data_IF_879771431367
#
_entry.id   IF_879771431367
#
_cell.length_a   1.000
_cell.length_b   1.000
_cell.length_c   1.000
_cell.angle_alpha   90.00
_cell.angle_beta   90.00
_cell.angle_gamma   90.00
#
_symmetry.space_group_name_H-M   'P 1'
#
loop_
_entity.id
_entity.type
_entity.pdbx_description
1 polymer ?
#
# COMPACT_ATOMS: atom_id res chain seq x y z
N UNK A 1 29.49 -0.87 -16.45
CA UNK A 1 28.63 -0.08 -15.99
C UNK A 1 26.77 -1.32 -16.55
N UNK A 2 26.58 -1.53 -15.26
CA UNK A 2 25.14 -2.61 -14.90
C UNK A 2 24.43 -2.25 -15.90
N UNK A 3 23.94 -3.75 -16.95
CA UNK A 3 22.68 -3.62 -17.41
C UNK A 3 21.22 -2.60 -16.95
N UNK A 4 20.79 -1.54 -17.95
CA UNK A 4 19.96 -0.51 -17.00
C UNK A 4 18.33 -1.66 -16.76
N UNK A 5 18.41 -1.58 -15.70
CA UNK A 5 16.51 -2.70 -15.19
C UNK A 5 15.79 -1.50 -14.27
N UNK A 6 14.55 -2.09 -14.86
CA UNK A 6 13.59 -1.17 -14.38
C UNK A 6 12.28 -2.19 -14.07
N UNK A 7 11.43 -2.30 -12.90
CA UNK A 7 10.14 -2.72 -12.81
C UNK A 7 9.24 -1.72 -12.21
N UNK A 8 8.05 -2.11 -13.06
CA UNK A 8 6.90 -1.02 -12.74
C UNK A 8 5.98 -2.10 -12.46
N UNK A 9 4.92 -1.69 -11.53
CA UNK A 9 3.80 -3.01 -10.82
C UNK A 9 1.88 -2.28 -10.69
N UNK A 10 0.95 -2.79 -10.66
CA UNK A 10 0.24 -2.47 -10.36
C UNK A 10 -0.94 -3.21 -10.64
N UNK A 11 -2.56 -2.83 -10.68
CA UNK A 11 -3.46 -3.77 -10.90
C UNK A 11 -3.69 -3.82 -11.92
N UNK A 12 -4.29 -5.05 -12.57
CA UNK A 12 -4.70 -5.61 -14.14
C UNK A 12 -4.66 -4.52 -15.17
N UNK A 13 -3.69 -4.10 -16.28
CA UNK A 13 -3.66 -3.34 -17.16
C UNK A 13 -3.30 -2.31 -16.90
N UNK A 14 -2.45 -1.55 -15.92
CA UNK A 14 -2.22 -0.71 -15.02
C UNK A 14 -1.05 -0.56 -13.96
N UNK A 15 -0.04 -1.78 -14.96
CA UNK A 15 1.15 -2.11 -14.22
C UNK A 15 1.87 -0.97 -14.20
N UNK A 16 1.82 0.09 -14.47
CA UNK A 16 3.14 1.49 -14.39
C UNK A 16 2.46 2.37 -13.00
N UNK A 17 1.17 1.86 -12.26
CA UNK A 17 1.05 2.61 -11.31
C UNK A 17 2.12 2.70 -9.92
N UNK A 18 3.32 1.85 -9.43
CA UNK A 18 3.81 2.09 -8.87
C UNK A 18 5.10 1.70 -9.18
N UNK A 19 6.06 1.96 -9.23
CA UNK A 19 7.57 1.95 -9.35
C UNK A 19 8.81 1.61 -8.69
N UNK A 20 9.13 0.04 -8.87
CA UNK A 20 10.48 -0.32 -7.65
C UNK A 20 11.03 0.17 -7.74
N UNK A 21 12.47 0.45 -6.99
CA UNK A 21 13.54 0.99 -6.77
C UNK A 21 14.76 0.21 -6.49
N UNK A 22 16.14 0.93 -6.82
CA UNK A 22 17.18 -0.28 -6.66
C UNK A 22 17.22 -1.36 -7.29
N UNK A 23 16.76 -1.54 -8.42
CA UNK A 23 16.98 -2.48 -9.62
C UNK A 23 17.84 -2.86 -9.61
N UNK A 24 18.57 -3.99 -9.57
CA UNK A 24 19.69 -4.63 -10.06
C UNK A 24 19.43 -5.68 -10.48
N UNK A 25 20.20 -6.54 -11.59
CA UNK A 25 20.60 -7.92 -12.45
C UNK A 25 21.31 -8.65 -10.78
N UNK A 26 21.10 -9.37 -9.59
CA UNK A 26 21.70 -10.43 -9.18
C UNK A 26 22.29 -11.80 -9.99
N UNK A 27 21.74 -12.25 -10.62
CA UNK A 27 21.99 -13.92 -11.34
C UNK A 27 21.65 -13.22 -12.69
N UNK A 28 22.94 -13.30 -13.96
CA UNK A 28 22.54 -13.08 -14.99
C UNK A 28 21.52 -14.05 -15.83
N UNK A 29 20.27 -13.63 -16.17
CA UNK A 29 19.22 -14.21 -17.27
C UNK A 29 18.54 -14.83 -16.59
N UNK A 30 18.47 -14.86 -15.07
CA UNK A 30 17.87 -15.92 -13.88
C UNK A 30 17.20 -14.55 -13.30
N UNK A 31 18.25 -13.56 -12.20
CA UNK A 31 17.40 -13.03 -11.04
C UNK A 31 17.40 -11.42 -11.44
N UNK A 32 16.60 -10.52 -10.66
CA UNK A 32 16.41 -9.55 -10.80
C UNK A 32 15.79 -8.78 -9.29
N UNK A 33 16.92 -8.23 -8.63
CA UNK A 33 16.14 -8.02 -6.76
C UNK A 33 16.08 -6.94 -7.17
N UNK A 34 14.83 -6.30 -6.70
CA UNK A 34 13.90 -4.76 -6.50
C UNK A 34 13.77 -4.29 -5.43
N UNK A 35 13.61 -3.38 -4.64
CA UNK A 35 12.99 -2.59 -3.62
C UNK A 35 11.53 -2.18 -4.00
N UNK A 36 10.26 -2.79 -3.82
CA UNK A 36 9.02 -2.52 -4.01
C UNK A 36 9.17 -0.60 -3.23
N UNK A 37 7.95 -0.01 -4.49
CA UNK A 37 7.77 1.26 -3.63
C UNK A 37 7.09 1.18 -2.84
N UNK A 38 6.57 1.91 -1.47
CA UNK A 38 5.24 2.19 -0.74
C UNK A 38 4.52 2.11 -1.79
N UNK A 39 3.15 1.34 -1.13
CA UNK A 39 1.59 1.52 -1.63
C UNK A 39 1.01 0.59 -1.02
N UNK A 40 -0.30 0.13 -1.25
CA UNK A 40 -0.89 -0.24 -1.60
C UNK A 40 -2.06 -1.20 -2.37
N UNK A 41 -2.70 -2.23 -1.82
CA UNK A 41 -3.86 -3.14 -2.53
C UNK A 41 -3.34 -4.43 -2.64
N UNK A 42 -3.78 -5.74 -3.62
CA UNK A 42 -3.45 -6.80 -4.13
C UNK A 42 -3.33 -7.14 -4.98
N UNK A 43 -2.57 -8.10 -5.62
CA UNK A 43 -2.95 -9.13 -6.90
C UNK A 43 -2.32 -7.88 -7.91
N UNK A 44 -1.35 -7.06 -7.97
CA UNK A 44 -0.52 -6.27 -8.16
C UNK A 44 0.39 -7.05 -9.75
N UNK A 45 0.13 -7.32 -10.78
CA UNK A 45 0.82 -7.35 -12.11
C UNK A 45 2.27 -6.52 -12.10
N UNK A 46 2.78 -6.93 -12.92
CA UNK A 46 4.46 -6.64 -13.26
C UNK A 46 4.90 -6.73 -14.86
N UNK A 47 5.58 -5.61 -14.94
CA UNK A 47 6.59 -5.28 -16.16
C UNK A 47 7.76 -5.49 -15.84
N UNK A 48 8.44 -5.83 -16.46
CA UNK A 48 10.42 -5.72 -16.20
C UNK A 48 10.61 -4.97 -17.40
N UNK A 49 11.54 -3.85 -17.54
CA UNK A 49 12.18 -3.73 -18.83
C UNK A 49 13.87 -3.85 -18.31
N UNK A 50 14.65 -4.51 -19.04
CA UNK A 50 16.26 -4.66 -19.14
C UNK A 50 16.49 -4.14 -20.61
N UNK A 51 17.15 -3.49 -20.32
CA UNK A 51 18.06 -2.77 -21.75
C UNK A 51 16.95 -2.16 -22.46
N UNK A 52 16.11 -1.09 -22.00
CA UNK A 52 15.15 -0.88 -22.77
C UNK A 52 13.57 -2.20 -23.78
N UNK A 53 14.08 -3.06 -23.46
CA UNK A 53 13.26 -4.31 -23.89
C UNK A 53 12.03 -4.93 -22.82
N UNK A 54 10.83 -3.92 -22.90
CA UNK A 54 10.02 -4.58 -21.37
C UNK A 54 9.14 -5.77 -21.89
N UNK A 55 9.06 -6.48 -20.89
CA UNK A 55 8.21 -7.67 -20.88
C UNK A 55 6.93 -7.47 -21.38
N UNK A 56 5.79 -8.53 -21.49
CA UNK A 56 4.61 -9.08 -21.27
C UNK A 56 4.58 -8.24 -19.88
N UNK A 57 3.06 -8.09 -19.23
CA UNK A 57 2.96 -7.99 -18.15
C UNK A 57 2.41 -9.49 -17.47
N UNK A 58 3.00 -9.79 -16.43
CA UNK A 58 2.78 -11.12 -15.02
C UNK A 58 1.30 -11.59 -15.58
N UNK A 59 1.13 -13.03 -15.99
CA UNK A 59 -0.15 -13.46 -15.41
C UNK A 59 -0.84 -13.74 -14.63
N UNK A 60 -1.59 -13.79 -14.21
CA UNK A 60 -2.83 -13.96 -12.96
C UNK A 60 -2.43 -14.99 -11.86
N UNK A 61 -1.32 -15.56 -12.17
CA UNK A 61 -0.38 -16.65 -10.98
C UNK A 61 0.93 -15.77 -10.47
N UNK A 62 0.99 -14.62 -11.41
CA UNK A 62 2.52 -14.32 -10.60
C UNK A 62 1.94 -12.64 -10.07
N UNK A 63 2.04 -12.52 -9.46
CA UNK A 63 1.25 -11.28 -8.78
C UNK A 63 2.43 -10.90 -7.64
N UNK A 64 2.14 -9.56 -7.26
CA UNK A 64 2.33 -8.96 -5.61
C UNK A 64 1.56 -8.36 -4.95
N UNK A 65 1.75 -8.42 -3.93
CA UNK A 65 0.55 -7.95 -2.81
C UNK A 65 1.04 -7.19 -1.71
N UNK A 66 0.66 -5.43 -1.17
CA UNK A 66 1.23 -5.34 0.16
C UNK A 66 0.68 -6.18 1.04
N UNK A 67 0.97 -5.79 2.07
CA UNK A 67 0.29 -6.22 3.59
C UNK A 67 -1.00 -5.70 3.93
N UNK A 68 -1.82 -6.50 4.41
CA UNK A 68 -3.05 -5.82 4.51
C UNK A 68 -3.59 -4.95 5.90
N UNK A 69 -3.97 -4.13 6.32
CA UNK A 69 -4.04 -3.39 7.47
C UNK A 69 -4.46 -4.12 8.57
N UNK A 70 -3.85 -3.93 9.70
CA UNK A 70 -4.11 -4.74 11.28
C UNK A 70 -4.16 -3.70 12.21
N UNK A 71 -5.51 -3.47 12.88
CA UNK A 71 -5.70 -2.93 14.04
C UNK A 71 -5.61 -3.45 15.10
N UNK A 72 -4.61 -3.13 15.94
CA UNK A 72 -4.57 -3.29 17.85
C UNK A 72 -5.18 -2.56 18.78
N UNK A 73 -5.46 -1.13 18.34
CA UNK A 73 -6.60 -0.58 19.22
C UNK A 73 -7.31 0.40 18.94
N UNK A 74 -8.23 1.17 19.43
CA UNK A 74 -9.13 2.35 19.10
C UNK A 74 -9.64 3.14 20.60
N UNK A 75 -8.80 4.30 20.32
CA UNK A 75 -8.90 5.04 21.26
C UNK A 75 -9.52 6.64 20.87
N UNK A 76 -10.46 6.92 21.53
CA UNK A 76 -11.27 8.22 21.28
C UNK A 76 -10.89 9.18 22.21
N UNK A 77 -10.74 10.11 21.72
CA UNK A 77 -9.55 11.38 22.86
C UNK A 77 -10.81 11.67 23.41
N UNK A 78 -10.27 11.93 24.79
CA UNK A 78 -11.05 12.72 26.14
C UNK A 78 -12.46 11.35 26.47
N UNK A 79 -12.87 10.53 25.99
CA UNK A 79 -13.83 9.88 26.37
C UNK A 79 -13.72 8.57 26.42
N UNK A 80 -14.45 7.72 26.83
CA UNK A 80 -14.66 6.30 27.11
C UNK A 80 -14.98 5.53 26.15
N UNK A 81 -14.65 4.50 25.47
CA UNK A 81 -15.46 4.03 24.19
C UNK A 81 -16.62 3.19 24.24
N UNK A 82 -17.33 3.69 25.41
CA UNK A 82 -18.65 2.97 25.58
C UNK A 82 -19.24 4.41 26.37
N UNK A 83 -19.09 5.21 26.12
CA UNK A 83 -19.79 6.77 25.94
C UNK A 83 -18.93 7.59 25.13
N UNK A 84 -19.17 7.47 24.34
CA UNK A 84 -19.31 7.98 22.69
C UNK A 84 -20.14 9.15 22.92
N UNK A 85 -20.19 10.46 22.27
CA UNK A 85 -21.26 10.97 22.12
C UNK A 85 -21.97 10.21 20.54
N UNK A 86 -23.33 10.45 21.08
CA UNK A 86 -23.93 10.32 19.60
C UNK A 86 -24.16 11.24 19.16
N UNK A 87 -23.82 12.65 19.19
CA UNK A 87 -23.60 14.17 18.68
C UNK A 87 -22.64 13.78 17.66
N UNK A 88 -21.77 12.57 17.49
CA UNK A 88 -20.29 12.72 17.17
C UNK A 88 -19.16 13.78 17.17
N UNK A 89 -18.37 14.05 16.68
CA UNK A 89 -17.07 15.28 16.80
C UNK A 89 -16.00 15.04 17.72
N UNK A 90 -15.86 13.68 18.20
CA UNK A 90 -15.24 13.04 19.11
C UNK A 90 -13.98 12.48 18.10
N UNK A 91 -12.84 12.77 18.21
CA UNK A 91 -11.89 12.48 17.19
C UNK A 91 -11.57 11.01 17.50
N UNK A 92 -11.05 10.11 17.05
CA UNK A 92 -10.51 8.88 17.16
C UNK A 92 -9.14 7.90 16.55
N UNK A 93 -8.41 7.63 17.44
CA UNK A 93 -6.90 7.14 16.78
C UNK A 93 -7.23 5.88 16.96
N UNK A 94 -6.93 5.49 15.87
CA UNK A 94 -6.85 4.00 15.22
C UNK A 94 -5.06 3.57 15.48
N UNK A 95 -5.00 2.51 16.34
CA UNK A 95 -3.52 2.07 16.16
C UNK A 95 -3.28 0.66 15.88
N UNK A 96 -2.45 0.47 14.93
CA UNK A 96 -2.03 -0.44 14.12
C UNK A 96 -1.04 -0.53 13.31
N UNK A 97 -0.74 -1.20 12.14
CA UNK A 97 0.27 -1.01 11.02
C UNK A 97 -0.72 -1.23 9.85
N UNK A 98 0.45 -1.10 8.86
CA UNK A 98 0.45 -1.54 7.21
C UNK A 98 -1.28 -0.51 6.65
N UNK A 99 -1.74 0.77 7.28
CA UNK A 99 -2.51 1.28 6.31
C UNK A 99 -1.73 1.91 5.61
N UNK A 100 -0.73 1.62 5.00
CA UNK A 100 -0.39 2.26 4.18
C UNK A 100 0.50 3.86 3.82
N UNK A 101 0.60 4.32 3.16
CA UNK A 101 1.98 5.20 2.84
C UNK A 101 0.93 6.63 3.12
N UNK A 102 1.57 7.22 3.75
CA UNK A 102 0.99 8.92 4.54
C UNK A 102 0.46 9.41 3.54
N UNK A 103 1.20 9.46 2.51
CA UNK A 103 0.53 10.52 1.65
C UNK A 103 0.11 9.84 0.67
N UNK A 104 -0.85 8.68 0.34
CA UNK A 104 -1.74 8.09 -0.07
C UNK A 104 -2.65 8.75 0.21
N UNK A 105 -3.94 8.73 -0.92
CA UNK A 105 -5.59 9.01 -0.95
C UNK A 105 -5.82 7.04 -0.08
N UNK A 106 -5.53 6.96 1.22
CA UNK A 106 -5.79 5.73 1.19
C UNK A 106 -7.00 5.70 2.66
N UNK A 107 -8.14 5.39 1.72
CA UNK A 107 -9.44 5.62 2.51
C UNK A 107 -9.69 4.99 3.84
N UNK A 108 -9.57 5.42 4.96
CA UNK A 108 -9.97 4.55 5.97
C UNK A 108 -11.30 4.85 6.48
N UNK A 109 -12.33 4.01 6.62
CA UNK A 109 -13.81 4.03 6.73
C UNK A 109 -13.94 4.16 8.55
N UNK A 110 -14.27 4.52 8.83
CA UNK A 110 -15.25 4.03 10.38
C UNK A 110 -16.73 3.82 10.28
N UNK A 111 -17.01 2.96 10.47
CA UNK A 111 -18.84 2.98 10.80
C UNK A 111 -19.42 2.78 12.41
N UNK A 112 -20.38 3.89 12.42
CA UNK A 112 -21.03 3.20 13.71
C UNK A 112 -22.40 3.41 13.18
N UNK A 113 -23.66 1.88 13.75
CA UNK A 113 -24.57 1.79 13.00
C UNK A 113 -24.51 2.32 11.55
N UNK A 114 -25.66 2.89 11.38
CA UNK A 114 -25.77 3.53 9.67
C UNK A 114 -24.92 4.81 9.54
N UNK A 115 -24.33 5.37 10.64
CA UNK A 115 -23.02 6.54 9.82
C UNK A 115 -21.94 5.85 9.68
N UNK A 116 -21.16 6.51 8.49
CA UNK A 116 -19.92 6.01 8.24
C UNK A 116 -19.07 7.35 8.18
N UNK A 117 -18.33 7.71 8.65
CA UNK A 117 -17.00 8.43 8.78
C UNK A 117 -15.97 8.19 7.38
N UNK A 118 -15.22 8.93 6.64
CA UNK A 118 -13.99 8.76 6.23
C UNK A 118 -13.16 9.85 7.29
N UNK A 119 -11.89 9.22 7.23
CA UNK A 119 -10.61 9.43 8.01
C UNK A 119 -9.77 9.61 7.47
N UNK A 120 -8.81 10.44 7.40
CA UNK A 120 -7.23 10.38 6.72
C UNK A 120 -6.05 9.75 7.59
N UNK A 121 -5.16 9.28 7.40
CA UNK A 121 -4.10 8.80 7.64
C UNK A 121 -3.06 9.77 8.52
N UNK A 122 -3.06 10.46 9.81
CA UNK A 122 -2.22 11.11 10.23
C UNK A 122 -0.87 10.42 10.80
N UNK A 123 -0.62 10.09 9.94
CA UNK A 123 0.74 8.94 10.33
C UNK A 123 1.81 9.56 10.72
N UNK A 124 2.37 9.75 12.03
CA UNK A 124 3.97 10.29 12.88
C UNK A 124 4.41 8.44 12.41
N UNK A 125 5.18 8.15 11.68
CA UNK A 125 5.97 7.13 11.15
C UNK A 125 7.40 7.28 12.07
N UNK A 126 7.77 5.68 13.24
CA UNK A 126 9.18 6.69 13.56
C UNK A 126 10.22 7.06 12.50
#
# INVERSE_FOLDING_TARGET
>A
VGTPVSLTYGPSGSSDRYAATSCSVTSADDEITCTSAEGVGTAHRLRVTVDGQQSSESGAGVTVSYRGPSITSVVPSGVALNALPTAGGTSVTLNGANFGPVSGNNVISVTYGAFTASCAVDGSQP
#
